data_IF_536310433324
#
_entry.id   IF_536310433324
#
_cell.length_a   1.000
_cell.length_b   1.000
_cell.length_c   1.000
_cell.angle_alpha   90.00
_cell.angle_beta   90.00
_cell.angle_gamma   90.00
#
_symmetry.space_group_name_H-M   'P 1'
#
loop_
_entity.id
_entity.type
_entity.pdbx_description
1 polymer ?
2 polymer ?
3 water ?
#
# COMPACT_ATOMS: atom_id res chain seq x y z
N UNK A 2 10.30 14.90 7.71
CA UNK A 2 9.09 15.75 7.55
C UNK A 2 7.94 14.88 7.07
N UNK A 3 6.91 15.50 6.47
CA UNK A 3 5.71 14.81 6.04
C UNK A 3 6.01 13.74 5.00
N UNK A 4 6.98 13.96 4.12
CA UNK A 4 7.21 12.99 3.06
C UNK A 4 7.92 11.73 3.58
N UNK A 5 8.94 11.89 4.43
CA UNK A 5 9.55 10.74 5.08
C UNK A 5 8.52 9.95 5.85
N UNK A 6 7.63 10.65 6.56
CA UNK A 6 6.59 9.99 7.33
C UNK A 6 5.62 9.19 6.42
N UNK A 7 5.32 9.72 5.25
CA UNK A 7 4.42 9.00 4.35
C UNK A 7 5.06 7.69 3.90
N UNK A 8 6.36 7.73 3.67
CA UNK A 8 7.05 6.56 3.16
C UNK A 8 7.15 5.46 4.21
N UNK A 9 7.50 5.83 5.43
CA UNK A 9 7.67 4.82 6.48
C UNK A 9 6.33 4.30 6.97
N UNK A 10 5.31 5.13 6.95
CA UNK A 10 3.94 4.75 7.21
C UNK A 10 3.42 3.76 6.18
N UNK A 11 3.63 4.09 4.91
CA UNK A 11 3.27 3.14 3.87
C UNK A 11 4.00 1.81 4.02
N UNK A 12 5.33 1.86 4.23
CA UNK A 12 6.12 0.61 4.45
C UNK A 12 5.55 -0.19 5.61
N UNK A 13 5.19 0.47 6.71
CA UNK A 13 4.69 -0.26 7.88
C UNK A 13 3.39 -0.96 7.54
N UNK A 14 2.47 -0.24 6.88
CA UNK A 14 1.15 -0.76 6.49
C UNK A 14 1.31 -1.97 5.55
N UNK A 15 2.16 -1.83 4.55
CA UNK A 15 2.51 -2.95 3.62
C UNK A 15 3.06 -4.17 4.38
N UNK A 16 3.95 -3.93 5.35
CA UNK A 16 4.46 -5.05 6.13
C UNK A 16 3.43 -5.75 6.96
N UNK A 17 2.55 -5.01 7.59
CA UNK A 17 1.47 -5.59 8.34
C UNK A 17 0.53 -6.44 7.45
N UNK A 18 0.22 -5.92 6.28
CA UNK A 18 -0.59 -6.71 5.34
C UNK A 18 0.12 -7.99 4.91
N UNK A 19 1.41 -7.91 4.65
CA UNK A 19 2.17 -9.08 4.20
C UNK A 19 2.10 -10.16 5.29
N UNK A 20 2.36 -9.75 6.52
CA UNK A 20 2.32 -10.67 7.66
C UNK A 20 0.98 -11.41 7.79
N UNK A 21 -0.15 -10.67 7.75
CA UNK A 21 -1.48 -11.26 7.92
C UNK A 21 -1.86 -12.09 6.70
N UNK A 22 -1.61 -11.60 5.50
CA UNK A 22 -1.92 -12.39 4.32
C UNK A 22 -1.20 -13.74 4.41
N UNK A 23 0.06 -13.73 4.85
CA UNK A 23 0.89 -14.94 4.86
C UNK A 23 0.54 -15.85 5.99
N UNK A 24 0.21 -15.29 7.14
CA UNK A 24 -0.33 -16.06 8.24
C UNK A 24 -1.63 -16.79 7.78
N UNK A 25 -2.49 -16.08 7.06
CA UNK A 25 -3.79 -16.64 6.63
C UNK A 25 -3.60 -17.70 5.52
N UNK A 26 -2.60 -17.50 4.68
CA UNK A 26 -2.21 -18.47 3.65
C UNK A 26 -1.72 -19.76 4.30
N UNK A 27 -0.85 -19.62 5.29
CA UNK A 27 -0.40 -20.74 6.11
C UNK A 27 -1.54 -21.47 6.81
N UNK A 28 -2.53 -20.74 7.33
CA UNK A 28 -3.70 -21.34 7.98
C UNK A 28 -4.51 -22.17 6.97
N UNK A 29 -4.69 -21.63 5.77
CA UNK A 29 -5.49 -22.29 4.78
C UNK A 29 -4.76 -23.56 4.29
N UNK A 30 -3.45 -23.43 4.06
CA UNK A 30 -2.68 -24.62 3.63
C UNK A 30 -2.60 -25.70 4.71
N UNK A 31 -2.61 -25.32 5.98
CA UNK A 31 -2.62 -26.28 7.07
C UNK A 31 -3.98 -27.01 7.08
N UNK A 32 -5.04 -26.27 6.76
CA UNK A 32 -6.36 -26.84 6.73
C UNK A 32 -6.49 -27.84 5.61
N UNK A 33 -6.01 -27.47 4.43
CA UNK A 33 -6.01 -28.39 3.30
C UNK A 33 -5.18 -29.64 3.64
N UNK A 34 -3.97 -29.48 4.14
CA UNK A 34 -3.10 -30.64 4.39
C UNK A 34 -3.77 -31.63 5.36
N UNK A 35 -4.26 -31.10 6.49
CA UNK A 35 -5.09 -31.87 7.44
C UNK A 35 -6.25 -32.64 6.78
N UNK A 36 -7.07 -31.95 5.96
CA UNK A 36 -8.25 -32.56 5.33
C UNK A 36 -7.85 -33.60 4.26
N UNK A 37 -6.70 -33.35 3.64
CA UNK A 37 -6.23 -34.11 2.48
C UNK A 37 -5.70 -35.51 2.78
N UNK A 38 -5.35 -35.71 4.06
C UNK B 1 1.20 18.36 -4.45
N UNK B 2 0.34 18.80 -5.36
CA UNK B 2 -1.01 18.27 -5.41
C UNK B 2 -1.03 16.86 -5.96
N UNK B 3 -0.09 16.54 -6.84
CA UNK B 3 0.10 15.17 -7.30
C UNK B 3 0.53 14.21 -6.18
N UNK B 4 1.40 14.69 -5.28
CA UNK B 4 1.84 13.87 -4.18
C UNK B 4 0.66 13.69 -3.19
N UNK B 5 -0.07 14.77 -2.95
CA UNK B 5 -1.26 14.71 -2.07
C UNK B 5 -2.27 13.65 -2.57
N UNK B 6 -2.54 13.68 -3.85
CA UNK B 6 -3.44 12.70 -4.49
C UNK B 6 -2.89 11.29 -4.36
N UNK B 7 -1.57 11.14 -4.52
CA UNK B 7 -0.94 9.83 -4.41
C UNK B 7 -1.03 9.28 -2.99
N UNK B 8 -0.99 10.15 -1.98
CA UNK B 8 -1.11 9.69 -0.60
C UNK B 8 -2.51 9.18 -0.28
N UNK B 9 -3.52 9.93 -0.74
CA UNK B 9 -4.89 9.52 -0.47
C UNK B 9 -5.28 8.31 -1.33
N UNK B 10 -4.70 8.20 -2.53
CA UNK B 10 -4.84 7.01 -3.39
C UNK B 10 -4.27 5.76 -2.70
N UNK B 11 -3.04 5.91 -2.17
CA UNK B 11 -2.44 4.81 -1.42
C UNK B 11 -3.31 4.41 -0.21
N UNK B 12 -3.78 5.42 0.52
CA UNK B 12 -4.62 5.18 1.69
C UNK B 12 -5.83 4.37 1.33
N UNK B 13 -6.47 4.77 0.23
CA UNK B 13 -7.68 4.08 -0.25
C UNK B 13 -7.37 2.65 -0.64
N UNK B 14 -6.29 2.43 -1.37
CA UNK B 14 -5.95 1.04 -1.69
C UNK B 14 -5.71 0.18 -0.45
N UNK B 15 -5.01 0.73 0.54
CA UNK B 15 -4.67 0.00 1.74
C UNK B 15 -5.96 -0.38 2.47
N UNK B 16 -6.88 0.55 2.50
CA UNK B 16 -8.18 0.32 3.15
C UNK B 16 -8.98 -0.78 2.48
N UNK B 17 -8.99 -0.78 1.15
CA UNK B 17 -9.70 -1.83 0.39
C UNK B 17 -9.06 -3.21 0.63
N UNK B 18 -7.72 -3.27 0.69
CA UNK B 18 -7.06 -4.51 1.03
C UNK B 18 -7.40 -4.95 2.46
N UNK B 19 -7.34 -4.03 3.40
CA UNK B 19 -7.63 -4.39 4.79
C UNK B 19 -9.00 -5.03 4.89
N UNK B 20 -9.94 -4.44 4.20
CA UNK B 20 -11.35 -4.89 4.29
C UNK B 20 -11.49 -6.31 3.79
N UNK B 21 -10.83 -6.62 2.66
CA UNK B 21 -10.99 -7.95 2.06
C UNK B 21 -10.20 -9.01 2.79
N UNK B 22 -8.97 -8.67 3.16
CA UNK B 22 -8.17 -9.55 4.05
C UNK B 22 -8.95 -9.97 5.29
N UNK B 23 -9.61 -8.99 5.89
CA UNK B 23 -10.38 -9.29 7.11
C UNK B 23 -11.65 -10.08 6.90
N UNK B 24 -12.36 -9.83 5.81
CA UNK B 24 -13.55 -10.61 5.42
C UNK B 24 -13.16 -12.04 5.18
N UNK B 25 -12.02 -12.23 4.54
CA UNK B 25 -11.58 -13.59 4.15
C UNK B 25 -11.02 -14.37 5.35
N UNK B 26 -10.44 -13.66 6.32
CA UNK B 26 -10.01 -14.28 7.58
C UNK B 26 -11.25 -14.78 8.31
N UNK B 27 -12.30 -13.95 8.34
CA UNK B 27 -13.53 -14.40 9.00
C UNK B 27 -14.17 -15.59 8.31
N UNK B 28 -14.13 -15.59 6.97
CA UNK B 28 -14.64 -16.73 6.22
C UNK B 28 -13.89 -18.00 6.55
N UNK B 29 -12.57 -17.95 6.58
CA UNK B 29 -11.78 -19.11 6.85
C UNK B 29 -12.07 -19.60 8.30
N UNK B 30 -12.23 -18.68 9.23
CA UNK B 30 -12.45 -19.07 10.62
C UNK B 30 -13.81 -19.69 10.78
N UNK B 31 -14.76 -19.19 10.02
CA UNK B 31 -16.11 -19.77 10.00
C UNK B 31 -16.06 -21.19 9.45
N UNK B 32 -15.24 -21.40 8.43
CA UNK B 32 -15.13 -22.72 7.85
C UNK B 32 -14.49 -23.74 8.83
N UNK B 33 -13.43 -23.34 9.52
CA UNK B 33 -12.74 -24.15 10.53
C UNK B 33 -13.74 -24.44 11.64
N UNK B 34 -14.49 -23.43 12.09
CA UNK B 34 -15.56 -23.66 13.10
C UNK B 34 -16.57 -24.71 12.65
N UNK B 35 -17.13 -24.54 11.48
CA UNK B 35 -18.15 -25.47 10.96
C UNK B 35 -17.62 -26.90 10.79
N UNK B 36 -16.40 -27.02 10.30
CA UNK B 36 -15.84 -28.34 10.07
C UNK B 36 -15.45 -29.04 11.38
N UNK B 37 -15.08 -28.28 12.40
CA UNK B 37 -14.73 -28.93 13.63
C UNK B 37 -15.99 -28.99 14.53
N UNK B 38 -15.61 -29.89 15.46
C UNK C 1 11.81 12.79 -8.01
N UNK C 2 13.06 12.35 -8.35
CA UNK C 2 13.34 10.93 -8.60
C UNK C 2 13.14 9.98 -7.41
N UNK C 3 13.33 10.45 -6.18
CA UNK C 3 13.05 9.63 -5.02
C UNK C 3 11.55 9.38 -4.81
N UNK C 4 10.73 10.39 -5.11
CA UNK C 4 9.28 10.28 -4.93
C UNK C 4 8.75 9.38 -6.03
N UNK C 5 9.26 9.57 -7.26
CA UNK C 5 8.89 8.70 -8.38
C UNK C 5 9.09 7.26 -8.04
N UNK C 6 10.27 6.92 -7.51
CA UNK C 6 10.58 5.56 -7.17
C UNK C 6 9.71 5.06 -6.06
N UNK C 7 9.43 5.90 -5.09
CA UNK C 7 8.60 5.46 -3.96
C UNK C 7 7.19 5.12 -4.48
N UNK C 8 6.72 5.86 -5.47
CA UNK C 8 5.36 5.62 -5.99
C UNK C 8 5.26 4.31 -6.78
N UNK C 9 6.22 4.04 -7.64
CA UNK C 9 6.21 2.76 -8.35
C UNK C 9 6.54 1.56 -7.47
N UNK C 10 7.38 1.70 -6.44
CA UNK C 10 7.61 0.67 -5.48
C UNK C 10 6.30 0.36 -4.74
N UNK C 11 5.65 1.42 -4.31
CA UNK C 11 4.33 1.25 -3.64
C UNK C 11 3.29 0.53 -4.52
N UNK C 12 3.14 1.00 -5.74
CA UNK C 12 2.22 0.39 -6.67
C UNK C 12 2.56 -1.06 -6.95
N UNK C 13 3.85 -1.40 -7.12
CA UNK C 13 4.23 -2.79 -7.29
C UNK C 13 3.87 -3.69 -6.12
N UNK C 14 4.11 -3.19 -4.91
CA UNK C 14 3.76 -3.91 -3.70
C UNK C 14 2.23 -4.13 -3.59
N UNK C 15 1.46 -3.09 -3.86
CA UNK C 15 0.00 -3.17 -3.83
C UNK C 15 -0.48 -4.19 -4.86
N UNK C 16 0.16 -4.23 -6.03
CA UNK C 16 -0.25 -5.19 -7.06
C UNK C 16 -0.01 -6.64 -6.66
N UNK C 17 1.11 -6.88 -5.97
CA UNK C 17 1.46 -8.21 -5.51
C UNK C 17 0.48 -8.68 -4.43
N UNK C 18 0.16 -7.77 -3.49
CA UNK C 18 -0.88 -8.01 -2.50
C UNK C 18 -2.25 -8.31 -3.11
N UNK C 19 -2.66 -7.52 -4.10
CA UNK C 19 -3.97 -7.73 -4.76
C UNK C 19 -3.97 -9.14 -5.31
N UNK C 20 -2.91 -9.50 -6.06
CA UNK C 20 -2.89 -10.81 -6.70
C UNK C 20 -2.96 -11.97 -5.72
N UNK C 21 -2.21 -11.88 -4.62
CA UNK C 21 -2.18 -12.97 -3.68
C UNK C 21 -3.49 -13.05 -2.89
N UNK C 22 -4.02 -11.91 -2.51
CA UNK C 22 -5.31 -11.85 -1.84
C UNK C 22 -6.41 -12.56 -2.70
N UNK C 23 -6.42 -12.23 -3.97
CA UNK C 23 -7.39 -12.82 -4.86
C UNK C 23 -7.17 -14.32 -5.15
N UNK C 24 -5.90 -14.73 -5.24
CA UNK C 24 -5.56 -16.15 -5.42
C UNK C 24 -5.98 -16.93 -4.19
N UNK C 25 -5.80 -16.34 -3.02
CA UNK C 25 -6.24 -17.02 -1.81
C UNK C 25 -7.75 -17.05 -1.58
N UNK C 26 -8.45 -16.03 -2.06
CA UNK C 26 -9.91 -16.04 -2.12
C UNK C 26 -10.32 -17.20 -3.02
N UNK C 27 -9.66 -17.35 -4.17
CA UNK C 27 -9.96 -18.44 -5.06
C UNK C 27 -9.78 -19.80 -4.36
N UNK C 28 -8.68 -19.95 -3.65
CA UNK C 28 -8.39 -21.21 -2.99
C UNK C 28 -9.46 -21.52 -1.97
N UNK C 29 -9.88 -20.51 -1.19
CA UNK C 29 -10.90 -20.73 -0.15
C UNK C 29 -12.23 -21.05 -0.78
N UNK C 30 -12.60 -20.33 -1.85
CA UNK C 30 -13.85 -20.60 -2.52
C UNK C 30 -13.87 -22.01 -3.12
N UNK C 31 -12.77 -22.43 -3.73
CA UNK C 31 -12.66 -23.76 -4.32
C UNK C 31 -12.81 -24.81 -3.23
N UNK C 32 -12.13 -24.59 -2.11
CA UNK C 32 -12.22 -25.55 -0.99
C UNK C 32 -13.65 -25.72 -0.50
N UNK C 33 -14.38 -24.63 -0.34
CA UNK C 33 -15.74 -24.67 0.11
C UNK C 33 -16.58 -25.45 -0.89
N UNK C 34 -16.38 -25.18 -2.17
CA UNK C 34 -17.14 -25.87 -3.22
C UNK C 34 -16.90 -27.37 -3.13
N UNK C 35 -15.64 -27.76 -3.00
CA UNK C 35 -15.27 -29.17 -3.07
C UNK C 35 -15.85 -29.90 -1.86
N UNK C 36 -15.87 -29.24 -0.70
CA UNK C 36 -16.36 -29.90 0.51
C UNK C 36 -17.91 -29.93 0.61
N UNK C 37 -18.60 -29.00 0.02
CA UNK C 37 -20.04 -28.94 0.20
C UNK C 37 -20.75 -29.73 -0.90
N UNK C 38 -22.05 -29.87 -0.61
C UNK D 1 -15.03 -33.42 13.69
N UNK D 2 -14.57 -32.94 12.53
CA UNK D 2 -13.29 -33.37 11.99
C UNK D 2 -12.24 -32.91 12.96
N UNK D 3 -11.38 -33.81 13.35
CA UNK D 3 -10.34 -33.47 14.29
C UNK D 3 -9.15 -32.90 13.59
N UNK D 4 -8.23 -32.45 14.41
CA UNK D 4 -6.91 -32.00 13.98
C UNK D 4 -6.92 -30.62 13.32
N UNK D 5 -8.06 -29.92 13.37
CA UNK D 5 -8.19 -28.62 12.70
C UNK D 5 -8.77 -27.51 13.57
N UNK D 6 -9.27 -27.82 14.76
CA UNK D 6 -9.99 -26.79 15.51
C UNK D 6 -9.09 -25.64 15.98
N UNK D 7 -7.78 -25.89 16.08
CA UNK D 7 -6.82 -24.87 16.49
C UNK D 7 -6.40 -23.91 15.37
N UNK D 8 -6.74 -24.24 14.12
CA UNK D 8 -6.32 -23.40 12.97
C UNK D 8 -7.06 -22.08 13.03
N UNK D 9 -6.36 -20.95 12.90
CA UNK D 9 -6.97 -19.65 13.10
C UNK D 9 -6.34 -18.63 12.14
N UNK D 10 -7.19 -17.83 11.49
CA UNK D 10 -6.78 -16.74 10.63
C UNK D 10 -6.77 -15.43 11.42
N UNK D 11 -5.66 -14.72 11.35
CA UNK D 11 -5.49 -13.44 12.03
C UNK D 11 -6.13 -12.33 11.22
N UNK D 12 -6.48 -11.24 11.90
CA UNK D 12 -7.01 -10.07 11.21
C UNK D 12 -5.97 -8.97 11.23
N UNK D 13 -6.03 -8.07 10.26
CA UNK D 13 -5.06 -6.99 10.15
C UNK D 13 -5.71 -5.70 10.64
N UNK D 14 -4.88 -4.83 11.20
CA UNK D 14 -5.33 -3.50 11.59
C UNK D 14 -4.29 -2.48 11.23
N UNK D 15 -4.50 -1.83 10.10
CA UNK D 15 -3.66 -0.75 9.66
C UNK D 15 -4.47 0.54 9.63
N UNK D 16 -5.54 0.64 10.40
CA UNK D 16 -6.31 1.88 10.41
C UNK D 16 -5.49 3.11 10.76
N UNK D 17 -4.55 2.98 11.68
CA UNK D 17 -3.76 4.13 12.11
C UNK D 17 -2.92 4.68 10.96
N UNK D 18 -2.36 3.77 10.16
CA UNK D 18 -1.53 4.11 9.03
C UNK D 18 -2.39 4.71 7.92
N UNK D 19 -3.58 4.16 7.72
CA UNK D 19 -4.53 4.67 6.71
C UNK D 19 -4.89 6.11 7.05
N UNK D 20 -5.12 6.33 8.33
CA UNK D 20 -5.61 7.63 8.80
C UNK D 20 -4.50 8.66 8.76
N UNK D 21 -3.32 8.24 9.17
CA UNK D 21 -2.12 9.06 9.16
C UNK D 21 -1.76 9.52 7.74
N UNK D 22 -1.89 8.63 6.74
CA UNK D 22 -1.62 9.05 5.39
C UNK D 22 -2.58 10.15 4.91
N UNK D 23 -3.83 10.07 5.32
CA UNK D 23 -4.82 11.08 4.93
C UNK D 23 -4.51 12.41 5.64
N UNK D 24 -3.99 12.32 6.87
CA UNK D 24 -3.62 13.49 7.68
C UNK D 24 -2.47 14.23 7.02
N UNK D 25 -1.42 13.47 6.67
CA UNK D 25 -0.19 13.99 6.11
C UNK D 25 -0.43 14.63 4.74
N UNK D 26 -1.33 14.03 3.95
CA UNK D 26 -1.70 14.56 2.65
C UNK D 26 -2.23 15.99 2.71
N UNK D 27 -2.88 16.34 3.82
CA UNK D 27 -3.37 17.71 4.05
C UNK D 27 -2.29 18.77 4.38
N UNK D 28 -1.15 18.32 4.88
CA UNK D 28 -0.09 19.19 5.41
C UNK D 28 1.22 19.09 4.64
N UNK D 29 1.15 18.67 3.39
CA UNK D 29 2.33 18.47 2.57
C UNK D 29 3.13 19.76 2.27
N UNK D 30 2.46 20.91 2.22
CA UNK D 30 3.14 22.21 2.09
C UNK D 30 4.32 22.50 3.06
N UNK D 31 4.38 21.84 4.23
CA UNK D 31 5.50 22.05 5.17
C UNK D 31 6.74 21.30 4.70
N UNK D 32 6.56 20.39 3.75
CA UNK D 32 7.63 19.58 3.16
C UNK D 32 8.07 20.11 1.81
N UNK D 33 7.38 21.12 1.28
CA UNK D 33 7.70 21.62 -0.07
C UNK D 33 8.15 23.08 -0.08
N UNK D 34 8.89 23.45 -1.11
CA UNK D 34 9.25 24.83 -1.30
C UNK D 34 8.16 25.45 -2.16
N UNK D 35 7.24 26.09 -1.48
CA UNK D 35 6.15 26.78 -2.15
C UNK D 35 6.36 28.29 -1.94
N UNK D 36 5.36 29.12 -2.25
CA UNK D 36 5.56 30.58 -2.11
C UNK D 36 5.76 31.04 -0.66
N UNK D 37 5.13 30.38 0.32
CA UNK D 37 5.30 30.71 1.73
C UNK D 37 6.73 30.39 2.20
N UNK D 38 7.25 29.25 1.76
CA UNK D 38 8.66 28.94 2.09
C UNK D 38 9.58 29.97 1.42
N UNK D 39 9.25 30.42 0.21
CA UNK D 39 10.11 31.45 -0.39
C UNK D 39 10.01 32.78 0.40
N UNK D 40 8.87 33.02 1.02
CA UNK D 40 8.74 34.22 1.87
C UNK D 40 9.65 34.18 3.09
N UNK D 41 9.82 33.01 3.68
CA UNK D 41 10.74 32.79 4.80
C UNK D 41 12.21 32.98 4.37
N UNK D 42 12.52 32.46 3.17
CA UNK D 42 13.77 32.70 2.52
C UNK D 42 14.02 34.21 2.29
N UNK D 43 13.03 34.90 1.74
CA UNK D 43 13.16 36.35 1.48
C UNK D 43 13.50 37.16 2.75
N UNK D 44 12.86 36.76 3.84
CA UNK D 44 13.14 37.38 5.15
C UNK D 44 14.57 37.11 5.61
N UNK D 45 15.05 35.90 5.37
CA UNK D 45 16.40 35.54 5.69
C UNK D 45 17.33 36.41 4.87
N UNK D 46 17.09 36.54 3.56
CA UNK D 46 18.09 37.07 2.63
C UNK D 46 18.19 38.59 2.69
N UNK D 47 17.19 39.26 3.24
CA UNK D 47 17.27 40.73 3.36
C UNK D 47 18.25 41.05 4.52
N UNK D 48 18.78 39.94 5.08
C UNK E 2 -21.16 -30.81 5.23
N UNK E 3 -21.66 -30.08 4.23
CA UNK E 3 -21.62 -28.65 4.22
C UNK E 3 -22.88 -27.82 4.37
N UNK E 4 -23.32 -27.59 5.62
CA UNK E 4 -24.07 -26.38 5.93
C UNK E 4 -23.15 -25.17 5.70
N UNK E 5 -21.98 -25.47 5.10
CA UNK E 5 -20.86 -24.58 4.82
C UNK E 5 -20.87 -24.03 3.39
N UNK E 6 -21.82 -24.43 2.58
CA UNK E 6 -21.82 -24.07 1.15
C UNK E 6 -21.95 -22.58 0.92
N UNK E 7 -22.55 -21.89 1.89
CA UNK E 7 -22.67 -20.44 1.88
C UNK E 7 -21.44 -19.60 2.20
N UNK E 8 -20.39 -20.25 2.68
CA UNK E 8 -19.17 -19.51 3.04
C UNK E 8 -18.50 -19.06 1.76
N UNK E 9 -18.14 -17.77 1.70
CA UNK E 9 -17.46 -17.25 0.54
C UNK E 9 -16.38 -16.22 0.86
N UNK E 10 -15.33 -16.25 0.04
CA UNK E 10 -14.25 -15.27 0.11
C UNK E 10 -14.50 -14.20 -0.92
N UNK E 11 -14.31 -12.96 -0.48
CA UNK E 11 -14.42 -11.77 -1.31
C UNK E 11 -13.16 -11.51 -2.11
N UNK E 12 -13.31 -10.77 -3.19
CA UNK E 12 -12.18 -10.41 -4.05
C UNK E 12 -11.99 -8.88 -3.98
N UNK E 13 -10.77 -8.43 -4.27
CA UNK E 13 -10.42 -7.02 -4.20
C UNK E 13 -10.07 -6.52 -5.58
N UNK E 14 -10.32 -5.25 -5.78
CA UNK E 14 -9.93 -4.58 -7.02
C UNK E 14 -9.42 -3.18 -6.68
N UNK E 15 -8.10 -3.07 -6.63
CA UNK E 15 -7.38 -1.80 -6.48
C UNK E 15 -6.61 -1.42 -7.69
N UNK E 16 -7.06 -1.91 -8.85
CA UNK E 16 -6.31 -1.63 -10.05
C UNK E 16 -6.32 -0.15 -10.41
N UNK E 17 -7.40 0.55 -10.13
CA UNK E 17 -7.47 1.97 -10.49
C UNK E 17 -6.40 2.72 -9.70
N UNK E 18 -6.28 2.36 -8.44
CA UNK E 18 -5.32 2.99 -7.55
C UNK E 18 -3.86 2.70 -7.97
N UNK E 19 -3.57 1.45 -8.26
CA UNK E 19 -2.25 1.08 -8.72
C UNK E 19 -1.90 1.86 -9.98
N UNK E 20 -2.85 1.90 -10.91
CA UNK E 20 -2.61 2.60 -12.18
C UNK E 20 -2.35 4.10 -11.95
N UNK E 21 -3.12 4.70 -11.10
CA UNK E 21 -3.00 6.13 -10.79
C UNK E 21 -1.65 6.44 -10.17
N UNK E 22 -1.18 5.61 -9.25
CA UNK E 22 0.20 5.80 -8.71
C UNK E 22 1.24 5.79 -9.83
N UNK E 23 1.15 4.85 -10.73
CA UNK E 23 2.12 4.74 -11.83
C UNK E 23 2.04 5.95 -12.76
N UNK E 24 0.87 6.51 -12.95
CA UNK E 24 0.68 7.66 -13.86
C UNK E 24 1.23 8.91 -13.22
N UNK E 25 0.99 9.07 -11.92
CA UNK E 25 1.61 10.15 -11.14
C UNK E 25 3.12 10.07 -11.20
N UNK E 26 3.67 8.88 -11.01
CA UNK E 26 5.11 8.70 -11.07
C UNK E 26 5.69 9.08 -12.42
N UNK E 27 5.09 8.55 -13.48
CA UNK E 27 5.60 8.75 -14.84
C UNK E 27 5.79 10.25 -15.16
N UNK E 28 4.86 11.07 -14.69
CA UNK E 28 4.78 12.46 -15.11
C UNK E 28 5.22 13.44 -14.03
N UNK E 29 5.84 12.95 -12.96
CA UNK E 29 6.07 13.80 -11.80
C UNK E 29 7.01 14.97 -12.08
N UNK E 30 7.91 14.80 -13.04
CA UNK E 30 8.93 15.79 -13.35
C UNK E 30 8.38 17.02 -13.99
N UNK E 31 7.12 17.00 -14.42
CA UNK E 31 6.56 18.18 -15.04
C UNK E 31 6.13 19.21 -13.96
N UNK E 32 5.97 18.78 -12.71
CA UNK E 32 5.47 19.63 -11.61
C UNK E 32 6.35 19.70 -10.37
N UNK E 33 7.30 18.78 -10.20
CA UNK E 33 8.15 18.79 -8.98
C UNK E 33 9.61 18.79 -9.40
N UNK E 34 10.40 19.72 -8.85
CA UNK E 34 11.83 19.88 -9.18
C UNK E 34 12.63 19.72 -7.91
N UNK E 35 13.66 18.90 -7.96
CA UNK E 35 14.61 18.71 -6.89
C UNK E 35 15.60 19.91 -6.95
N UNK E 36 15.52 20.77 -5.96
CA UNK E 36 16.29 22.01 -5.93
C UNK E 36 17.77 21.72 -6.06
N UNK E 37 18.22 20.71 -5.31
CA UNK E 37 19.65 20.33 -5.29
C UNK E 37 20.11 19.89 -6.66
N UNK E 38 19.26 19.14 -7.35
CA UNK E 38 19.62 18.58 -8.67
C UNK E 38 19.60 19.66 -9.72
N UNK E 39 18.63 20.57 -9.64
CA UNK E 39 18.61 21.73 -10.53
C UNK E 39 19.86 22.62 -10.33
N UNK E 40 20.23 22.83 -9.07
CA UNK E 40 21.39 23.64 -8.75
C UNK E 40 22.65 23.01 -9.36
N UNK E 41 22.78 21.70 -9.23
CA UNK E 41 23.99 21.07 -9.75
C UNK E 41 24.03 21.12 -11.27
N UNK E 42 22.91 20.86 -11.95
CA UNK E 42 22.81 20.99 -13.41
C UNK E 42 23.20 22.42 -13.85
N UNK E 43 22.62 23.43 -13.22
CA UNK E 43 22.95 24.81 -13.61
C UNK E 43 24.42 25.15 -13.37
N UNK E 44 25.01 24.65 -12.29
CA UNK E 44 26.44 24.84 -12.02
C UNK E 44 27.26 24.23 -13.19
N UNK E 45 26.88 23.05 -13.66
CA UNK E 45 27.58 22.37 -14.79
C UNK E 45 27.51 23.13 -16.10
N UNK E 46 26.31 23.65 -16.42
CA UNK E 46 26.04 24.36 -17.64
C UNK E 46 26.81 25.66 -17.67
N UNK E 47 27.01 26.30 -16.51
CA UNK E 47 27.59 27.66 -16.48
C UNK E 47 29.11 27.62 -16.32
N UNK E 48 29.90 26.62 -15.87
C UNK F 1 -18.01 -35.82 -3.72
N UNK F 2 -17.35 -35.58 -2.58
CA UNK F 2 -16.45 -34.45 -2.39
C UNK F 2 -15.41 -34.43 -3.53
N UNK F 3 -15.10 -33.23 -4.05
CA UNK F 3 -14.03 -33.07 -5.02
C UNK F 3 -12.63 -33.18 -4.41
N UNK F 4 -11.67 -33.57 -5.22
CA UNK F 4 -10.23 -33.55 -4.88
C UNK F 4 -9.86 -32.19 -4.28
N UNK F 5 -9.20 -32.18 -3.12
CA UNK F 5 -8.77 -30.92 -2.49
C UNK F 5 -7.26 -30.85 -2.36
N UNK F 6 -6.58 -31.92 -2.75
CA UNK F 6 -5.14 -32.04 -2.53
C UNK F 6 -4.35 -30.97 -3.27
N UNK F 7 -4.86 -30.52 -4.42
CA UNK F 7 -4.20 -29.53 -5.24
C UNK F 7 -4.50 -28.08 -4.88
N UNK F 8 -5.35 -27.85 -3.90
CA UNK F 8 -5.67 -26.48 -3.49
C UNK F 8 -4.51 -25.96 -2.66
N UNK F 9 -3.97 -24.80 -3.06
CA UNK F 9 -2.86 -24.18 -2.36
C UNK F 9 -3.03 -22.67 -2.28
N UNK F 10 -2.87 -22.10 -1.08
CA UNK F 10 -2.79 -20.63 -0.93
C UNK F 10 -1.37 -20.15 -1.24
N UNK F 11 -1.31 -19.03 -1.96
CA UNK F 11 -0.07 -18.37 -2.35
C UNK F 11 0.44 -17.51 -1.18
N UNK F 12 1.74 -17.30 -1.12
CA UNK F 12 2.38 -16.47 -0.11
C UNK F 12 2.87 -15.21 -0.83
N UNK F 13 2.64 -14.02 -0.24
CA UNK F 13 3.14 -12.78 -0.80
C UNK F 13 4.58 -12.48 -0.34
N UNK F 14 5.32 -11.88 -1.25
CA UNK F 14 6.70 -11.49 -0.99
C UNK F 14 6.95 -10.11 -1.51
N UNK F 15 6.80 -9.11 -0.64
CA UNK F 15 6.98 -7.72 -1.01
C UNK F 15 8.08 -7.13 -0.15
N UNK F 16 8.99 -7.99 0.34
CA UNK F 16 10.05 -7.51 1.20
C UNK F 16 10.96 -6.54 0.52
N UNK F 17 11.25 -6.74 -0.74
CA UNK F 17 12.15 -5.82 -1.41
C UNK F 17 11.56 -4.41 -1.49
N UNK F 18 10.25 -4.35 -1.69
CA UNK F 18 9.56 -3.09 -1.83
C UNK F 18 9.52 -2.38 -0.53
N UNK F 19 9.17 -3.09 0.56
CA UNK F 19 9.10 -2.57 1.91
C UNK F 19 10.46 -1.99 2.28
N UNK F 20 11.50 -2.75 1.97
CA UNK F 20 12.89 -2.37 2.27
C UNK F 20 13.33 -1.16 1.48
N UNK F 21 12.96 -1.09 0.20
CA UNK F 21 13.32 0.02 -0.63
C UNK F 21 12.65 1.30 -0.15
N UNK F 22 11.36 1.24 0.24
CA UNK F 22 10.70 2.40 0.82
C UNK F 22 11.46 2.90 2.04
N UNK F 23 11.93 1.99 2.86
CA UNK F 23 12.61 2.40 4.10
C UNK F 23 13.96 3.04 3.79
N UNK F 24 14.62 2.52 2.74
CA UNK F 24 15.94 2.98 2.23
C UNK F 24 15.83 4.41 1.75
N UNK F 25 14.91 4.64 0.82
CA UNK F 25 14.65 5.96 0.24
C UNK F 25 14.25 6.96 1.33
N UNK F 26 13.50 6.50 2.31
CA UNK F 26 13.02 7.42 3.34
C UNK F 26 14.24 7.97 4.10
N UNK F 27 15.16 7.08 4.44
CA UNK F 27 16.37 7.36 5.22
C UNK F 27 17.28 8.36 4.48
N UNK F 28 17.27 8.30 3.16
CA UNK F 28 18.12 9.11 2.27
C UNK F 28 17.48 10.33 1.63
N UNK F 29 16.34 10.78 2.15
CA UNK F 29 15.48 11.70 1.40
C UNK F 29 16.07 13.11 1.24
N UNK F 30 16.15 13.58 0.00
CA UNK F 30 16.47 14.98 -0.36
C UNK F 30 15.18 15.81 -0.39
N UNK F 31 14.97 16.56 0.68
CA UNK F 31 13.67 17.11 1.00
C UNK F 31 13.31 18.37 0.20
N UNK F 32 14.24 18.90 -0.58
CA UNK F 32 14.07 20.24 -1.13
C UNK F 32 13.40 20.21 -2.50
N UNK F 33 12.08 20.02 -2.51
CA UNK F 33 11.31 19.88 -3.74
C UNK F 33 10.51 21.14 -3.98
N UNK F 34 10.57 21.65 -5.19
CA UNK F 34 9.90 22.89 -5.56
C UNK F 34 8.64 22.46 -6.20
N UNK F 35 7.56 23.08 -5.76
CA UNK F 35 6.22 22.74 -6.19
C UNK F 35 5.83 23.73 -7.27
N UNK F 36 5.89 23.34 -8.53
CA UNK F 36 5.80 24.33 -9.61
C UNK F 36 4.37 24.84 -9.81
N UNK F 37 3.41 23.97 -9.50
CA UNK F 37 2.00 24.35 -9.44
C UNK F 37 1.77 25.50 -8.45
N UNK F 38 2.37 25.40 -7.27
CA UNK F 38 2.22 26.47 -6.28
C UNK F 38 2.94 27.74 -6.65
N UNK F 39 4.12 27.64 -7.27
CA UNK F 39 4.83 28.85 -7.68
C UNK F 39 4.11 29.50 -8.86
N UNK F 40 3.28 28.72 -9.54
CA UNK F 40 2.43 29.25 -10.60
C UNK F 40 1.35 30.22 -10.10
N UNK F 41 1.13 30.20 -8.80
CA UNK F 41 0.21 31.12 -8.13
C UNK F 41 0.81 32.49 -7.80
N UNK F 42 2.05 32.74 -8.26
CA UNK F 42 2.79 33.97 -7.96
C UNK F 42 2.05 35.32 -8.06
N UNK F 43 1.33 35.51 -9.15
CA UNK F 43 0.66 36.80 -9.42
C UNK F 43 -0.40 37.12 -8.34
N UNK F 44 -1.09 36.08 -7.90
CA UNK F 44 -1.99 36.14 -6.73
C UNK F 44 -1.28 36.37 -5.37
N UNK F 45 -0.23 35.61 -5.12
CA UNK F 45 0.53 35.70 -3.86
C UNK F 45 1.13 37.09 -3.65
N UNK F 46 1.64 37.65 -4.74
CA UNK F 46 2.40 38.88 -4.67
C UNK F 46 1.45 40.06 -4.51
N UNK F 47 0.21 39.92 -4.99
CA UNK F 47 -0.83 40.91 -4.66
C UNK F 47 -1.28 40.67 -3.22
N UNK F 48 -1.51 41.91 -2.75
#
# INVERSE_FOLDING_TARGET
>A
XSQIQESLTTTSTALGKLQDVVNQNAQALNTLVKQLSX
>B
XSQIQESLTTTSTALGKLQDVVNQNAQALNTLVKQLSX
>C
XSQIQESLTTTSTALGKLQDVVNQNAQALNTLVKQLSX
>D
XLGDISGINASVVNIQKEIDRLNEVAKNLNESLIDLQELGKYEQYIKX
>E
XLGDISGINASVVNIQKEIDRLNEVAKNLNESLIDLQELGKYEQYIKX
>F
XLGDISGINASVVNIQKEIDRLNEVAKNLNESLIDLQELGKYEQYIKX
#
